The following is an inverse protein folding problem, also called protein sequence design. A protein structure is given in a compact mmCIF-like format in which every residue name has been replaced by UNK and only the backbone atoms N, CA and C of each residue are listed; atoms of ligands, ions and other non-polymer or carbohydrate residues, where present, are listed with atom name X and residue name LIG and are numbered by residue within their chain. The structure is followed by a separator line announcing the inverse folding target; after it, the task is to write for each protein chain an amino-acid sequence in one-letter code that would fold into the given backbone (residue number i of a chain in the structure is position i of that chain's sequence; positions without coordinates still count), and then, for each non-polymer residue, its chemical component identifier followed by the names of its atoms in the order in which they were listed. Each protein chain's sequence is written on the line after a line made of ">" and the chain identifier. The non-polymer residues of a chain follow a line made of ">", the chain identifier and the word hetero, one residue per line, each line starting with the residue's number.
data_IF_420315034611
#
_entry.id   IF_420315034611
#
_cell.length_a   1.000
_cell.length_b   1.000
_cell.length_c   1.000
_cell.angle_alpha   90.00
_cell.angle_beta   90.00
_cell.angle_gamma   90.00
#
_symmetry.space_group_name_H-M   'P 1'
#
loop_
_entity.id
_entity.type
_entity.pdbx_description
1 polymer ?
#
# COMPACT_ATOMS: atom_id res chain seq x y z
N UNK A 1 -21.68 -8.38 57.87
CA UNK A 1 -21.05 -8.94 57.44
C UNK A 1 -21.95 -9.02 56.11
N UNK A 2 -21.66 -8.37 54.84
CA UNK A 2 -22.23 -8.41 53.57
C UNK A 2 -21.44 -9.26 52.36
N UNK A 3 -21.50 -10.70 52.35
CA UNK A 3 -20.47 -11.10 51.30
C UNK A 3 -20.91 -10.43 50.02
N UNK A 4 -20.03 -10.31 49.32
CA UNK A 4 -19.78 -9.76 48.11
C UNK A 4 -20.10 -10.98 47.86
N UNK A 5 -21.23 -11.67 46.49
CA UNK A 5 -20.70 -12.70 45.35
C UNK A 5 -20.00 -12.34 44.73
N UNK A 6 -18.79 -12.65 44.24
CA UNK A 6 -18.37 -13.15 42.60
C UNK A 6 -19.68 -13.07 41.93
N UNK A 7 -20.04 -12.39 40.50
CA UNK A 7 -20.39 -12.80 39.79
C UNK A 7 -19.53 -13.10 38.72
N UNK A 8 -19.72 -14.65 38.46
CA UNK A 8 -18.82 -15.32 37.22
C UNK A 8 -19.26 -14.54 36.12
N UNK A 9 -18.42 -13.35 35.52
CA UNK A 9 -18.63 -12.86 34.01
C UNK A 9 -17.82 -14.35 33.16
N UNK A 10 -19.01 -14.92 32.09
CA UNK A 10 -18.63 -15.65 30.83
C UNK A 10 -17.85 -15.28 30.28
N UNK A 11 -16.38 -15.25 30.16
CA UNK A 11 -15.38 -14.98 29.90
C UNK A 11 -15.00 -14.40 28.58
N UNK A 12 -15.73 -12.88 27.85
CA UNK A 12 -15.46 -12.55 26.30
C UNK A 12 -13.97 -12.46 25.91
N UNK A 13 -13.83 -13.60 25.24
CA UNK A 13 -12.73 -13.64 24.41
C UNK A 13 -12.86 -12.47 23.11
N UNK A 14 -11.88 -11.23 23.62
CA UNK A 14 -11.66 -10.06 22.37
C UNK A 14 -11.06 -11.10 21.35
N UNK A 15 -11.67 -10.51 20.48
CA UNK A 15 -11.29 -10.79 18.72
C UNK A 15 -12.39 -12.04 17.93
N UNK A 16 -12.91 -12.51 18.36
CA UNK A 16 -13.71 -13.39 17.56
C UNK A 16 -15.30 -12.74 16.86
N UNK A 17 -15.35 -11.99 15.83
CA UNK A 17 -16.73 -11.55 14.89
C UNK A 17 -17.94 -12.62 15.34
N UNK A 18 -17.78 -13.29 16.13
CA UNK A 18 -19.10 -14.49 15.50
C UNK A 18 -19.48 -14.94 17.68
N UNK A 19 -20.48 -13.89 17.92
CA UNK A 19 -20.65 -14.58 19.31
C UNK A 19 -21.61 -15.63 19.11
N UNK A 20 -21.88 -17.02 19.31
CA UNK A 20 -22.61 -18.05 19.05
C UNK A 20 -22.84 -18.13 20.40
N UNK A 21 -23.78 -18.26 21.63
CA UNK A 21 -23.60 -19.12 22.66
C UNK A 21 -23.69 -20.25 22.01
N UNK A 22 -23.28 -21.44 23.01
CA UNK A 22 -23.39 -22.76 22.79
C UNK A 22 -24.65 -23.51 22.38
N UNK A 23 -25.23 -24.54 21.69
CA UNK A 23 -26.16 -24.86 21.58
C UNK A 23 -27.20 -25.35 23.31
N UNK A 24 -26.32 -25.89 23.82
CA UNK A 24 -26.71 -26.43 25.46
C UNK A 24 -27.10 -25.37 26.04
N UNK A 25 -26.25 -23.68 25.95
CA UNK A 25 -26.86 -22.77 26.84
C UNK A 25 -28.11 -22.19 26.26
N UNK A 26 -28.71 -22.52 24.76
CA UNK A 26 -29.54 -21.60 24.44
C UNK A 26 -30.76 -22.70 24.93
N UNK A 27 -30.51 -24.09 24.88
CA UNK A 27 -31.17 -24.86 24.96
C UNK A 27 -31.57 -24.92 26.35
N UNK A 28 -30.60 -24.50 27.45
CA UNK A 28 -31.75 -23.98 28.93
C UNK A 28 -31.80 -23.39 29.14
N UNK A 29 -31.45 -21.95 28.65
CA UNK A 29 -32.34 -21.28 28.27
C UNK A 29 -34.06 -20.91 28.16
N UNK A 30 -34.32 -21.72 26.93
CA UNK A 30 -35.37 -22.33 26.20
C UNK A 30 -36.27 -23.05 27.55
N UNK A 31 -35.87 -24.09 28.37
CA UNK A 31 -35.96 -25.33 29.07
C UNK A 31 -36.36 -23.95 30.22
N UNK A 32 -35.92 -23.01 30.97
CA UNK A 32 -36.28 -22.50 32.13
C UNK A 32 -37.01 -21.49 31.63
N UNK A 33 -37.57 -21.51 30.25
CA UNK A 33 -39.04 -20.56 29.94
C UNK A 33 -39.99 -21.27 29.67
N UNK A 34 -39.61 -22.56 28.89
CA UNK A 34 -41.04 -23.34 28.60
C UNK A 34 -41.57 -24.40 29.95
N UNK A 35 -40.74 -24.52 29.87
CA UNK A 35 -40.63 -25.81 31.42
C UNK A 35 -40.46 -25.12 33.12
N UNK A 36 -39.62 -24.29 33.04
CA UNK A 36 -39.91 -23.99 34.60
C UNK A 36 -40.45 -22.51 34.80
N UNK A 37 -41.33 -21.82 33.84
CA UNK A 37 -41.84 -20.93 33.65
C UNK A 37 -41.29 -19.26 34.03
N UNK A 38 -39.91 -19.41 34.09
CA UNK A 38 -39.05 -18.53 34.05
C UNK A 38 -39.59 -16.77 33.24
N UNK A 39 -40.01 -16.08 33.38
CA UNK A 39 -40.39 -15.04 32.67
C UNK A 39 -38.96 -14.25 31.81
N UNK A 40 -39.30 -13.69 30.36
CA UNK A 40 -38.40 -13.30 29.49
C UNK A 40 -37.11 -12.60 30.30
N UNK A 41 -37.73 -11.81 31.43
CA UNK A 41 -37.24 -10.26 31.65
C UNK A 41 -35.91 -11.07 32.86
N UNK A 42 -36.77 -12.14 33.70
CA UNK A 42 -35.82 -12.89 34.79
C UNK A 42 -34.76 -13.71 33.90
N UNK A 43 -35.15 -14.31 33.40
CA UNK A 43 -33.83 -14.79 32.36
C UNK A 43 -32.60 -13.90 31.87
N UNK A 44 -33.22 -13.22 30.93
CA UNK A 44 -32.55 -11.37 31.04
C UNK A 44 -31.34 -11.39 31.55
N UNK A 45 -31.87 -11.13 33.15
CA UNK A 45 -31.57 -10.54 34.07
C UNK A 45 -30.44 -11.49 34.40
N UNK A 46 -30.97 -12.56 34.84
CA UNK A 46 -29.69 -13.45 35.89
C UNK A 46 -28.79 -14.15 34.84
N UNK A 47 -28.89 -13.89 33.25
CA UNK A 47 -27.81 -14.63 32.51
C UNK A 47 -27.20 -13.85 31.32
N UNK A 48 -27.53 -11.93 32.02
CA UNK A 48 -27.18 -11.17 31.21
C UNK A 48 -27.10 -10.79 29.57
N UNK A 49 -28.29 -11.58 28.77
CA UNK A 49 -28.42 -11.44 27.52
C UNK A 49 -29.76 -11.16 27.29
N UNK A 50 -29.78 -10.25 25.93
CA UNK A 50 -30.97 -9.23 25.70
C UNK A 50 -32.64 -10.36 25.89
N UNK A 51 -33.65 -9.70 25.97
CA UNK A 51 -35.07 -10.22 26.34
C UNK A 51 -34.99 -10.67 24.68
N UNK A 52 -34.47 -10.17 23.66
CA UNK A 52 -34.50 -10.54 22.39
C UNK A 52 -34.25 -11.70 22.08
N UNK A 53 -32.94 -11.61 22.20
CA UNK A 53 -32.33 -13.49 21.73
C UNK A 53 -33.09 -14.43 22.86
N UNK A 54 -33.61 -14.53 24.13
CA UNK A 54 -34.38 -15.36 24.65
C UNK A 54 -35.45 -15.42 23.69
N UNK A 55 -36.84 -14.52 23.16
CA UNK A 55 -37.63 -14.96 22.48
C UNK A 55 -37.31 -15.59 21.05
N UNK A 56 -35.88 -15.03 20.67
CA UNK A 56 -36.05 -15.86 19.72
C UNK A 56 -35.64 -16.93 19.39
N UNK A 57 -34.70 -17.38 20.24
CA UNK A 57 -34.50 -18.94 21.13
C UNK A 57 -35.60 -20.08 21.16
N UNK A 58 -36.24 -19.08 22.05
CA UNK A 58 -37.92 -20.03 21.76
C UNK A 58 -38.81 -20.21 20.78
N UNK A 59 -38.62 -19.12 19.79
CA UNK A 59 -39.52 -19.21 18.68
C UNK A 59 -38.98 -20.00 17.76
N UNK A 60 -37.00 -19.84 17.75
CA UNK A 60 -36.59 -20.90 16.77
C UNK A 60 -36.61 -22.76 17.49
N UNK A 61 -36.94 -22.79 18.67
CA UNK A 61 -37.29 -24.30 19.42
C UNK A 61 -38.05 -24.78 19.05
N UNK A 62 -39.47 -23.93 19.35
CA UNK A 62 -41.02 -24.39 18.83
C UNK A 62 -41.13 -24.40 17.45
N UNK A 63 -39.74 -23.83 16.51
CA UNK A 63 -40.50 -24.44 14.92
C UNK A 63 -39.28 -25.22 14.48
N UNK A 64 -38.22 -25.79 15.27
CA UNK A 64 -37.85 -26.63 14.61
C UNK A 64 -36.88 -27.43 15.74
N UNK A 65 -37.34 -27.63 16.97
CA UNK A 65 -36.78 -28.56 18.26
C UNK A 65 -35.20 -28.16 18.24
N UNK A 66 -34.59 -28.44 18.96
CA UNK A 66 -33.08 -28.70 19.23
C UNK A 66 -32.50 -28.28 18.06
N UNK A 67 -32.70 -29.14 17.07
CA UNK A 67 -31.97 -28.06 15.66
C UNK A 67 -31.87 -26.99 15.18
N UNK A 68 -33.34 -26.58 15.58
CA UNK A 68 -33.85 -24.80 15.43
C UNK A 68 -32.81 -24.31 16.24
N UNK A 69 -31.98 -24.95 17.09
CA UNK A 69 -31.00 -23.49 18.44
C UNK A 69 -29.97 -23.71 17.71
N UNK A 70 -29.43 -24.51 16.54
CA UNK A 70 -27.96 -24.68 15.72
C UNK A 70 -27.79 -23.26 14.77
N UNK A 71 -27.07 -22.66 15.27
CA UNK A 71 -26.21 -21.83 14.39
C UNK A 71 -26.24 -21.76 12.65
N UNK A 72 -26.87 -21.27 11.89
CA UNK A 72 -27.31 -21.68 10.62
C UNK A 72 -26.08 -21.02 10.14
N UNK A 73 -25.38 -21.74 9.04
CA UNK A 73 -24.12 -20.91 8.29
C UNK A 73 -24.86 -19.53 7.62
N UNK A 74 -24.11 -18.42 8.02
CA UNK A 74 -24.38 -17.61 7.42
C UNK A 74 -24.34 -17.83 6.28
N UNK A 75 -25.42 -17.46 4.75
CA UNK A 75 -25.01 -17.64 3.73
C UNK A 75 -23.82 -16.73 2.92
N UNK A 76 -22.82 -17.15 2.71
CA UNK A 76 -21.61 -16.20 2.05
C UNK A 76 -21.92 -15.24 1.52
N UNK A 77 -21.65 -13.83 1.75
CA UNK A 77 -21.94 -12.78 0.79
C UNK A 77 -21.66 -12.93 -0.23
N UNK A 78 -22.26 -12.76 -1.36
CA UNK A 78 -22.07 -12.73 -2.58
C UNK A 78 -21.31 -12.42 -3.30
N UNK A 79 -19.88 -13.01 -3.60
CA UNK A 79 -18.62 -12.65 -3.98
C UNK A 79 -19.06 -11.81 -5.56
N UNK A 80 -19.19 -10.29 -5.48
CA UNK A 80 -19.20 -9.50 -6.20
C UNK A 80 -18.25 -9.66 -7.42
N UNK A 81 -17.12 -10.05 -7.55
CA UNK A 81 -15.79 -10.74 -8.44
C UNK A 81 -16.09 -11.34 -9.33
N UNK A 82 -16.33 -11.12 -10.66
CA UNK A 82 -16.83 -12.08 -11.95
C UNK A 82 -15.10 -12.90 -12.27
N UNK A 83 -15.61 -13.73 -12.21
CA UNK A 83 -14.21 -14.75 -12.92
C UNK A 83 -12.92 -14.07 -13.60
N UNK A 84 -13.57 -13.26 -14.54
CA UNK A 84 -13.03 -12.29 -15.87
C UNK A 84 -11.37 -11.47 -14.43
N UNK A 85 -12.24 -10.63 -13.58
CA UNK A 85 -11.55 -10.02 -12.33
C UNK A 85 -10.86 -10.97 -11.75
N UNK A 86 -11.63 -11.78 -11.51
CA UNK A 86 -10.38 -13.19 -10.51
C UNK A 86 -8.92 -13.22 -11.50
N UNK A 87 -9.86 -13.86 -12.67
CA UNK A 87 -8.12 -14.28 -13.84
C UNK A 87 -7.32 -12.83 -13.93
N UNK A 88 -7.78 -11.44 -14.26
CA UNK A 88 -6.84 -10.24 -14.63
C UNK A 88 -6.19 -10.21 -13.10
N UNK A 89 -6.54 -10.16 -12.05
CA UNK A 89 -5.69 -10.21 -10.67
C UNK A 89 -4.80 -10.76 -11.17
N UNK A 90 -4.78 -12.52 -11.51
CA UNK A 90 -3.79 -13.53 -11.50
C UNK A 90 -2.68 -13.29 -12.72
N UNK A 91 -3.27 -12.25 -14.13
CA UNK A 91 -2.39 -12.20 -14.74
C UNK A 91 -1.56 -10.37 -14.63
N UNK A 92 -2.09 -9.84 -13.88
CA UNK A 92 -1.16 -8.69 -12.73
C UNK A 92 -0.15 -9.02 -12.53
N UNK A 93 -0.65 -10.20 -11.75
CA UNK A 93 0.15 -10.85 -10.85
C UNK A 93 1.45 -11.77 -11.02
N UNK A 94 1.16 -12.06 -12.17
CA UNK A 94 1.83 -13.22 -13.24
C UNK A 94 3.22 -11.93 -14.01
N UNK A 95 2.66 -11.04 -14.16
CA UNK A 95 3.44 -9.95 -15.02
C UNK A 95 4.25 -9.53 -13.95
N UNK A 96 3.97 -8.97 -12.90
CA UNK A 96 4.59 -8.26 -11.78
C UNK A 96 4.56 -8.86 -10.44
N UNK A 97 5.52 -10.11 -10.20
CA UNK A 97 5.62 -10.79 -9.40
C UNK A 97 5.92 -10.08 -7.74
N UNK A 98 6.40 -8.89 -8.07
CA UNK A 98 6.54 -8.04 -6.87
C UNK A 98 5.41 -7.54 -6.29
N UNK A 99 4.19 -7.30 -7.09
CA UNK A 99 3.33 -6.51 -6.75
C UNK A 99 2.73 -7.30 -5.33
N UNK A 100 2.27 -6.15 -4.70
CA UNK A 100 1.46 -6.76 -3.52
C UNK A 100 0.02 -6.41 -3.35
N UNK A 101 -0.93 -7.15 -2.83
CA UNK A 101 -2.50 -6.89 -2.98
C UNK A 101 -3.25 -5.24 -3.08
N UNK A 102 -2.14 -4.56 -2.17
CA UNK A 102 -2.97 -3.18 -2.54
C UNK A 102 -2.49 -2.35 -3.81
N UNK A 103 -1.03 -2.84 -4.35
CA UNK A 103 -0.86 -2.30 -5.81
C UNK A 103 -1.62 -2.84 -6.95
N UNK A 104 -2.18 -3.96 -6.86
CA UNK A 104 -2.33 -4.79 -7.71
C UNK A 104 -4.18 -4.06 -7.40
N UNK A 105 -4.81 -3.83 -6.20
CA UNK A 105 -6.24 -2.97 -6.67
C UNK A 105 -6.02 -1.83 -6.74
N UNK A 106 -4.78 -1.19 -6.51
CA UNK A 106 -4.52 0.45 -7.16
C UNK A 106 -4.65 0.10 -8.44
N UNK A 107 -4.08 -1.09 -8.91
CA UNK A 107 -3.86 -1.04 -11.04
C UNK A 107 -5.25 -0.99 -11.56
N UNK A 108 -5.86 -1.95 -10.81
CA UNK A 108 -7.05 -2.40 -11.39
C UNK A 108 -8.31 -1.26 -11.32
N UNK A 109 -8.02 -0.20 -10.15
CA UNK A 109 -8.76 0.38 -10.20
C UNK A 109 -8.59 1.69 -11.22
N UNK A 110 -7.18 2.24 -11.37
CA UNK A 110 -6.70 2.85 -12.25
C UNK A 110 -6.46 3.03 -13.49
N UNK A 111 -6.02 1.74 -14.06
CA UNK A 111 -6.16 1.54 -15.55
C UNK A 111 -7.41 0.43 -16.41
N UNK A 112 -8.44 -0.22 -15.23
CA UNK A 112 -9.19 -1.31 -15.63
C UNK A 112 -10.57 -0.47 -14.82
N UNK A 113 -10.52 0.63 -14.23
CA UNK A 113 -11.22 0.89 -13.18
C UNK A 113 -12.81 -0.10 -12.70
N UNK A 114 -11.87 -0.92 -12.16
CA UNK A 114 -12.34 -2.44 -11.27
C UNK A 114 -12.19 -1.84 -10.19
N UNK A 115 -13.05 -1.58 -9.01
CA UNK A 115 -13.57 -1.18 -8.16
C UNK A 115 -12.78 -3.12 -6.63
N UNK A 116 -11.40 -3.08 -6.47
CA UNK A 116 -11.66 -3.84 -5.50
C UNK A 116 -10.70 -4.18 -4.47
N UNK A 117 -10.81 -4.65 -3.51
CA UNK A 117 -10.46 -4.32 -1.87
C UNK A 117 -8.92 -4.73 -1.86
N UNK A 118 -7.83 -4.44 -1.60
CA UNK A 118 -7.13 -5.64 -1.53
C UNK A 118 -6.87 -6.62 -0.78
N UNK A 119 -8.10 -6.85 0.25
CA UNK A 119 -8.38 -8.00 1.00
C UNK A 119 -8.74 -9.63 -0.15
N UNK A 120 -9.54 -8.87 -0.95
CA UNK A 120 -10.49 -9.46 -2.25
C UNK A 120 -9.33 -10.27 -3.22
N UNK A 121 -7.84 -9.35 -3.32
CA UNK A 121 -6.79 -9.64 -4.22
C UNK A 121 -6.38 -10.61 -3.45
N UNK A 122 -5.67 -10.04 -1.94
CA UNK A 122 -5.47 -11.05 -1.46
C UNK A 122 -5.82 -12.19 -1.19
N UNK A 123 -7.11 -12.44 -1.20
CA UNK A 123 -7.70 -14.07 -0.93
C UNK A 123 -7.68 -14.69 -2.37
N UNK A 124 -7.93 -13.78 -3.66
CA UNK A 124 -7.82 -14.38 -5.40
C UNK A 124 -6.17 -14.98 -5.36
N UNK A 125 -5.20 -14.24 -4.82
CA UNK A 125 -4.02 -14.41 -4.84
C UNK A 125 -3.86 -15.99 -4.11
N UNK A 126 -4.23 -16.05 -2.98
CA UNK A 126 -3.83 -17.40 -2.11
C UNK A 126 -4.35 -18.27 -2.31
N UNK A 127 -6.10 -18.26 -3.03
CA UNK A 127 -6.70 -19.17 -4.03
C UNK A 127 -5.46 -19.62 -4.78
N UNK A 128 -4.58 -18.90 -5.47
CA UNK A 128 -4.36 -19.50 -6.63
C UNK A 128 -2.74 -19.56 -6.69
N UNK A 129 -2.18 -19.71 -4.66
CA UNK A 129 -0.96 -20.14 -4.86
C UNK A 129 0.14 -18.91 -4.56
N UNK A 130 -0.29 -17.59 -5.19
CA UNK A 130 0.51 -16.88 -5.30
C UNK A 130 1.08 -15.83 -4.33
N UNK A 131 0.74 -16.14 -3.22
CA UNK A 131 1.36 -15.45 -2.27
C UNK A 131 2.47 -15.77 -1.34
N UNK A 132 3.33 -15.15 -1.24
CA UNK A 132 4.64 -15.48 -0.46
C UNK A 132 4.32 -15.84 0.75
N UNK A 133 4.19 -16.70 1.41
CA UNK A 133 4.41 -16.45 3.26
C UNK A 133 5.47 -16.52 3.69
N UNK A 134 6.23 -15.68 3.41
CA UNK A 134 7.75 -15.15 4.00
C UNK A 134 6.51 -14.60 5.64
N UNK A 135 6.76 -15.70 6.59
CA UNK A 135 6.79 -14.47 7.71
C UNK A 135 7.89 -13.63 8.14
N UNK A 136 6.95 -12.53 8.20
CA UNK A 136 8.38 -11.16 8.65
C UNK A 136 7.44 -11.46 10.22
N UNK A 137 9.11 -11.78 10.88
CA UNK A 137 9.26 -11.90 12.70
C UNK A 137 8.40 -10.36 12.73
N UNK A 138 7.66 -10.00 13.62
CA UNK A 138 7.06 -8.39 14.05
C UNK A 138 8.30 -8.18 15.16
N UNK A 139 8.16 -6.65 14.29
CA UNK A 139 9.58 -5.75 14.78
C UNK A 139 8.57 -5.66 16.58
N UNK A 140 8.66 -5.63 17.65
CA UNK A 140 9.18 -5.25 18.88
C UNK A 140 9.26 -4.13 18.65
N UNK A 141 8.18 -3.39 19.02
CA UNK A 141 8.40 -1.39 19.21
C UNK A 141 9.07 -0.76 17.86
N UNK A 142 8.39 -0.68 16.90
CA UNK A 142 8.90 -0.41 15.83
C UNK A 142 8.55 1.51 15.88
N UNK A 143 9.79 1.91 15.68
CA UNK A 143 9.88 3.49 15.78
C UNK A 143 8.66 4.28 15.24
N UNK A 144 8.21 4.96 15.71
CA UNK A 144 7.07 5.81 15.19
C UNK A 144 7.71 6.90 14.01
N UNK A 145 6.91 6.21 12.47
CA UNK A 145 7.15 6.98 11.32
C UNK A 145 6.98 8.72 12.08
N UNK A 146 7.98 9.50 11.95
CA UNK A 146 8.44 10.79 11.72
C UNK A 146 7.84 10.85 9.87
N UNK A 147 6.49 11.64 9.99
CA UNK A 147 6.49 12.28 8.63
C UNK A 147 6.74 13.32 7.88
N UNK A 148 8.20 13.64 7.37
CA UNK A 148 8.26 14.95 6.67
C UNK A 148 8.15 15.00 5.06
N UNK A 149 7.48 15.78 4.89
CA UNK A 149 6.84 15.86 3.54
C UNK A 149 6.56 17.22 3.18
N UNK A 150 6.95 17.71 2.18
CA UNK A 150 6.95 19.41 1.80
C UNK A 150 5.71 19.51 0.64
N UNK A 151 5.01 20.58 1.32
CA UNK A 151 3.07 20.38 0.74
C UNK A 151 2.94 20.71 -0.96
N UNK A 152 4.26 20.68 -1.72
CA UNK A 152 4.06 21.32 -2.98
C UNK A 152 5.28 20.69 -3.95
N UNK A 153 5.14 20.50 -4.95
CA UNK A 153 6.30 20.29 -5.96
C UNK A 153 7.24 21.03 -6.00
N UNK A 154 8.73 20.91 -6.29
CA UNK A 154 9.62 21.67 -6.71
C UNK A 154 9.79 22.36 -5.28
N UNK A 155 9.48 22.40 -3.76
CA UNK A 155 10.07 22.91 -2.76
C UNK A 155 11.08 21.93 -2.18
N UNK A 156 11.22 20.65 -2.40
CA UNK A 156 12.66 20.09 -1.92
C UNK A 156 12.47 19.21 -2.95
N UNK A 157 13.98 18.95 -3.98
CA UNK A 157 14.62 17.45 -3.97
C UNK A 157 15.50 17.00 -3.28
N UNK A 158 15.49 15.64 -3.65
CA UNK A 158 16.38 14.75 -2.46
C UNK A 158 16.96 13.97 -3.59
N UNK A 159 18.91 13.92 -3.40
CA UNK A 159 19.64 14.00 -4.62
C UNK A 159 19.98 12.53 -3.37
N UNK A 160 20.62 11.52 -4.25
CA UNK A 160 21.30 10.32 -3.66
C UNK A 160 22.34 9.51 -4.60
N UNK A 161 22.97 8.77 -4.27
CA UNK A 161 24.11 8.04 -5.87
C UNK A 161 23.92 6.74 -5.15
N UNK A 162 23.62 5.66 -5.95
CA UNK A 162 23.09 4.19 -5.95
C UNK A 162 24.35 3.47 -6.54
N UNK A 163 25.29 2.54 -6.39
CA UNK A 163 26.00 1.71 -7.04
C UNK A 163 25.64 0.20 -7.06
N UNK A 164 25.64 0.07 -7.89
CA UNK A 164 25.19 -1.63 -8.61
C UNK A 164 26.35 -2.48 -9.45
N UNK A 165 26.15 -3.46 -9.17
CA UNK A 165 27.06 -4.26 -10.40
C UNK A 165 26.18 -4.85 -11.68
N UNK A 166 27.46 -4.05 -12.97
CA UNK A 166 26.86 -3.96 -14.21
C UNK A 166 28.42 -4.91 -15.08
N UNK A 167 27.30 -5.99 -15.39
CA UNK A 167 28.61 -7.01 -16.11
C UNK A 167 30.33 -6.83 -15.32
N UNK A 168 29.94 -6.97 -14.11
CA UNK A 168 30.90 -7.40 -12.98
C UNK A 168 31.92 -5.99 -13.00
N UNK A 169 31.61 -4.89 -13.67
CA UNK A 169 32.10 -3.34 -13.09
C UNK A 169 31.16 -2.55 -12.07
N UNK A 170 31.60 -1.65 -11.02
CA UNK A 170 30.56 -0.92 -10.85
C UNK A 170 29.87 0.43 -11.97
N UNK A 171 28.61 -0.01 -11.56
CA UNK A 171 28.32 1.81 -12.01
C UNK A 171 27.08 2.66 -10.99
N UNK A 172 26.94 3.70 -11.55
CA UNK A 172 26.45 4.30 -10.77
C UNK A 172 24.97 5.16 -11.18
N UNK A 173 24.14 4.58 -10.38
CA UNK A 173 23.15 6.08 -10.88
C UNK A 173 22.61 6.89 -9.76
N UNK A 174 23.17 8.41 -10.22
CA UNK A 174 23.08 9.55 -9.63
C UNK A 174 21.39 9.89 -10.13
N UNK A 175 20.69 10.45 -8.87
CA UNK A 175 19.22 10.54 -8.97
C UNK A 175 18.72 11.99 -8.06
N UNK A 176 17.64 12.94 -8.75
CA UNK A 176 17.07 13.64 -7.88
C UNK A 176 15.28 13.30 -8.15
N UNK A 177 14.67 13.01 -6.82
CA UNK A 177 13.56 13.13 -6.90
C UNK A 177 13.16 13.94 -5.77
N UNK A 178 11.76 14.75 -6.45
CA UNK A 178 10.78 15.77 -5.92
C UNK A 178 10.51 15.18 -4.08
N UNK A 179 10.52 15.61 -3.22
CA UNK A 179 10.17 14.81 -1.89
C UNK A 179 8.53 15.16 -1.55
N UNK A 180 7.81 16.51 -2.42
CA UNK A 180 6.08 16.03 -2.66
C UNK A 180 5.71 14.78 -3.15
N UNK A 181 5.68 14.86 -4.22
CA UNK A 181 4.85 13.71 -5.15
C UNK A 181 5.93 12.36 -5.78
N UNK A 182 7.69 12.18 -4.89
CA UNK A 182 8.31 11.02 -5.52
C UNK A 182 8.48 10.59 -6.79
N UNK A 183 8.33 12.04 -7.60
CA UNK A 183 8.96 12.03 -9.11
C UNK A 183 10.29 12.21 -9.11
N UNK A 184 10.69 11.03 -10.11
CA UNK A 184 12.22 11.43 -10.39
C UNK A 184 11.76 12.74 -11.64
N UNK A 185 12.71 13.55 -11.08
CA UNK A 185 12.82 14.94 -11.85
C UNK A 185 14.47 14.49 -12.35
N UNK A 186 15.05 13.49 -12.18
CA UNK A 186 16.16 13.37 -13.15
C UNK A 186 17.17 12.18 -12.72
N UNK A 187 17.33 11.62 -13.43
CA UNK A 187 18.27 10.34 -13.15
C UNK A 187 19.57 9.66 -14.24
N UNK A 188 20.84 9.66 -13.96
CA UNK A 188 21.64 9.37 -14.72
C UNK A 188 22.10 7.91 -14.22
N UNK A 189 22.70 7.44 -15.14
CA UNK A 189 23.78 6.11 -15.18
C UNK A 189 25.30 6.26 -15.56
N UNK A 190 25.94 6.04 -14.81
CA UNK A 190 27.36 6.22 -14.61
C UNK A 190 28.44 5.21 -14.61
N UNK A 191 29.65 5.36 -15.17
CA UNK A 191 31.07 4.76 -15.38
C UNK A 191 31.40 5.03 -13.58
N UNK A 192 31.20 5.95 -13.32
CA UNK A 192 31.98 6.84 -12.16
C UNK A 192 30.60 8.08 -11.80
N UNK A 193 31.45 7.77 -10.20
CA UNK A 193 30.53 9.11 -9.63
C UNK A 193 31.38 10.32 -8.86
N UNK A 194 31.52 11.02 -10.43
CA UNK A 194 32.44 12.52 -10.03
C UNK A 194 31.66 13.26 -10.04
N UNK A 195 31.83 14.93 -9.21
CA UNK A 195 30.81 16.04 -9.03
C UNK A 195 30.38 16.60 -10.52
N UNK A 196 31.29 16.31 -11.67
CA UNK A 196 30.77 16.82 -12.75
C UNK A 196 29.55 16.04 -13.15
N UNK A 197 29.85 14.93 -12.93
CA UNK A 197 28.33 13.72 -13.52
C UNK A 197 27.04 14.29 -12.31
N UNK A 198 27.09 14.22 -11.41
CA UNK A 198 25.77 14.88 -10.55
C UNK A 198 25.51 15.99 -10.50
N UNK A 199 26.86 17.39 -11.16
CA UNK A 199 26.27 18.38 -11.82
C UNK A 199 25.08 18.33 -13.21
N UNK A 200 25.55 17.49 -14.24
CA UNK A 200 25.23 17.10 -15.27
C UNK A 200 23.60 16.45 -14.88
N UNK A 201 23.34 15.80 -14.51
CA UNK A 201 22.00 15.06 -13.78
C UNK A 201 21.31 16.37 -13.43
N UNK A 202 21.63 17.11 -12.62
CA UNK A 202 20.70 18.14 -12.04
C UNK A 202 20.55 18.95 -12.81
N UNK A 203 21.19 19.87 -13.54
CA UNK A 203 21.24 20.80 -14.51
C UNK A 203 20.27 20.15 -15.58
N UNK A 204 20.07 19.12 -15.89
CA UNK A 204 18.96 18.18 -16.95
C UNK A 204 17.71 18.20 -16.44
N UNK A 205 17.57 17.67 -15.18
CA UNK A 205 16.73 18.05 -14.02
C UNK A 205 15.73 19.66 -14.12
N UNK A 206 16.64 20.42 -13.95
CA UNK A 206 16.48 21.91 -13.40
C UNK A 206 15.57 22.52 -15.34
N UNK A 207 16.46 22.10 -16.23
CA UNK A 207 15.71 22.59 -17.52
C UNK A 207 14.58 22.27 -18.33
N UNK A 208 14.40 20.83 -17.16
CA UNK A 208 12.86 20.40 -17.50
C UNK A 208 12.08 20.56 -16.43
N UNK A 209 11.60 20.61 -15.28
CA UNK A 209 11.20 20.61 -13.83
C UNK A 209 11.16 22.15 -13.54
N UNK A 210 12.39 22.88 -13.91
CA UNK A 210 12.48 24.32 -12.78
C UNK A 210 13.31 24.10 -11.67
N UNK A 211 13.96 24.65 -11.25
CA UNK A 211 14.94 25.00 -10.03
C UNK A 211 14.20 25.22 -8.40
N UNK A 212 14.57 24.00 -7.56
CA UNK A 212 13.45 23.49 -6.39
C UNK A 212 14.34 24.70 -5.71
N UNK A 213 13.09 24.85 -4.59
CA UNK A 213 13.78 25.75 -3.47
C UNK A 213 14.64 25.06 -2.30
N UNK A 214 14.78 24.06 -2.17
CA UNK A 214 15.59 23.17 -1.52
C UNK A 214 16.45 21.85 -2.41
N UNK A 215 17.69 21.86 -1.68
CA UNK A 215 18.37 20.44 -2.44
C UNK A 215 18.91 19.71 -0.90
N UNK A 216 17.83 18.41 -0.62
CA UNK A 216 18.62 17.50 0.29
C UNK A 216 19.30 16.63 -0.32
N UNK A 217 20.61 16.37 0.31
CA UNK A 217 22.17 15.37 0.30
C UNK A 217 22.22 14.93 1.65
N UNK A 218 23.07 13.44 0.79
CA UNK A 218 23.68 13.06 1.81
C UNK A 218 25.70 13.81 2.03
N UNK A 219 26.50 13.59 3.16
CA UNK A 219 27.64 14.30 3.67
C UNK A 219 28.65 13.87 2.59
N UNK A 220 28.42 13.12 1.44
CA UNK A 220 29.21 12.46 0.15
C UNK A 220 30.27 13.88 -0.54
N UNK A 221 31.23 13.49 -0.83
CA UNK A 221 32.46 14.33 -1.54
C UNK A 221 31.73 14.54 -2.75
N UNK A 222 31.02 14.28 -3.38
CA UNK A 222 30.31 14.79 -4.63
C UNK A 222 29.21 16.05 -4.60
N UNK A 223 29.32 15.84 -3.24
CA UNK A 223 28.28 17.54 -2.84
C UNK A 223 28.37 18.52 -1.96
N UNK A 224 29.32 17.73 -1.02
CA UNK A 224 30.30 18.59 0.38
C UNK A 224 31.61 18.09 0.34
N UNK A 225 32.51 19.49 0.58
CA UNK A 225 33.57 19.71 1.34
C UNK A 225 33.82 20.24 2.11
N UNK A 226 34.65 19.17 2.97
CA UNK A 226 35.03 20.12 4.10
C UNK A 226 36.57 21.37 4.18
N UNK A 227 37.04 21.17 2.89
CA UNK A 227 38.08 22.51 2.77
C UNK A 227 37.29 23.37 1.79
N UNK A 228 36.47 24.25 1.74
CA UNK A 228 36.03 25.30 0.73
C UNK A 228 34.27 24.70 0.21
N UNK A 229 34.04 25.55 -0.79
CA UNK A 229 32.43 24.82 -1.56
C UNK A 229 32.98 24.13 -2.87
N UNK A 230 32.12 22.90 -2.64
CA UNK A 230 31.94 21.95 -4.21
C UNK A 230 31.98 22.79 -5.03
N UNK A 231 32.00 22.37 -6.63
CA UNK A 231 31.03 22.98 -7.91
C UNK A 231 29.66 22.69 -7.63
N UNK A 232 28.78 22.05 -6.99
CA UNK A 232 27.76 21.25 -6.88
C UNK A 232 27.54 22.41 -5.61
N UNK A 233 28.02 22.74 -4.63
CA UNK A 233 27.87 23.97 -3.24
C UNK A 233 27.70 25.84 -4.17
N UNK A 234 28.48 25.81 -5.64
CA UNK A 234 28.51 26.99 -5.94
C UNK A 234 27.33 27.31 -7.00
N UNK A 235 26.91 25.80 -7.96
CA UNK A 235 25.95 25.59 -8.49
C UNK A 235 24.60 26.30 -7.54
N UNK A 236 24.51 25.45 -6.61
CA UNK A 236 23.51 25.62 -5.94
C UNK A 236 23.05 27.24 -5.65
N UNK A 237 24.47 27.84 -5.18
CA UNK A 237 24.04 28.99 -4.52
C UNK A 237 23.59 30.36 -5.85
N UNK A 238 24.21 29.89 -6.87
CA UNK A 238 23.96 30.67 -8.31
C UNK A 238 22.38 30.48 -8.45
N UNK A 239 21.87 29.37 -8.47
CA UNK A 239 20.43 29.04 -8.96
C UNK A 239 19.17 29.55 -7.44
N UNK A 240 19.65 29.89 -6.19
CA UNK A 240 19.17 30.00 -5.44
C UNK A 240 18.59 29.03 -4.59
N UNK A 241 18.78 28.04 -4.38
CA UNK A 241 19.16 26.57 -3.63
C UNK A 241 19.33 26.60 -2.49
N UNK A 242 18.65 26.66 -1.45
CA UNK A 242 18.96 26.22 -0.56
C UNK A 242 19.41 24.53 -0.17
N UNK A 243 20.82 24.77 0.19
CA UNK A 243 21.51 23.44 0.09
C UNK A 243 21.06 22.86 1.69
N UNK A 244 20.28 21.40 1.82
CA UNK A 244 19.98 20.67 3.53
C UNK A 244 21.33 19.57 3.36
N UNK A 245 22.23 19.36 4.13
CA UNK A 245 22.93 18.52 4.55
C UNK A 245 22.14 17.33 5.29
N UNK A 246 21.78 16.58 5.31
CA UNK A 246 21.82 15.03 5.93
C UNK A 246 22.55 15.65 7.88
N UNK A 247 21.36 15.41 8.59
CA UNK A 247 23.06 14.94 9.85
C UNK A 247 23.53 13.60 9.76
N UNK A 248 24.52 12.82 9.99
CA UNK A 248 25.26 12.11 10.32
C UNK A 248 23.86 11.36 11.56
N UNK A 249 24.05 10.41 11.34
CA UNK A 249 22.89 8.96 11.83
C UNK A 249 21.83 9.65 12.34
N UNK A 250 21.08 10.13 11.45
CA UNK A 250 19.79 10.74 11.16
C UNK A 250 19.17 10.15 9.78
N UNK A 251 18.82 8.85 9.79
CA UNK A 251 18.82 7.95 8.52
C UNK A 251 17.00 8.26 8.22
N UNK A 252 16.62 8.70 8.56
CA UNK A 252 15.22 9.58 8.06
C UNK A 252 15.06 10.66 7.27
N UNK A 253 15.84 11.30 7.04
CA UNK A 253 15.53 12.77 6.36
C UNK A 253 15.77 11.98 4.83
N UNK A 254 16.79 11.36 4.24
CA UNK A 254 16.58 10.41 2.89
C UNK A 254 16.07 9.39 2.65
N UNK A 255 15.47 8.70 3.44
CA UNK A 255 14.70 7.96 3.72
C UNK A 255 13.44 7.63 2.38
N UNK A 256 13.09 8.62 1.88
CA UNK A 256 12.19 8.88 0.59
C UNK A 256 12.84 8.17 -0.88
N UNK A 257 14.25 8.83 -0.84
CA UNK A 257 15.00 8.58 -2.10
C UNK A 257 15.92 7.20 -1.84
N UNK A 258 15.79 6.50 -0.87
CA UNK A 258 16.73 5.07 -0.16
C UNK A 258 15.15 4.00 -0.82
N UNK A 259 14.12 4.40 -0.31
CA UNK A 259 13.15 3.68 -0.82
C UNK A 259 13.10 3.59 -2.57
N UNK A 260 13.51 4.33 -2.99
CA UNK A 260 12.95 4.43 -4.71
C UNK A 260 14.47 3.59 -4.92
N UNK A 261 15.77 3.61 -4.41
CA UNK A 261 16.51 2.76 -4.80
C UNK A 261 16.49 0.89 -4.66
N UNK A 262 15.47 0.41 -3.48
CA UNK A 262 15.25 -0.70 -3.07
C UNK A 262 14.13 -0.81 -4.20
N UNK A 263 12.88 0.30 -5.00
CA UNK A 263 12.16 -0.51 -6.05
C UNK A 263 13.24 -0.68 -7.27
N UNK A 264 13.65 0.45 -7.89
CA UNK A 264 14.82 -0.07 -8.25
C UNK A 264 15.55 -1.15 -8.86
N UNK A 265 16.23 -1.52 -8.01
CA UNK A 265 16.84 -2.84 -8.01
C UNK A 265 15.93 -3.70 -7.34
N UNK A 266 15.18 -4.39 -7.04
CA UNK A 266 13.97 -5.43 -6.45
C UNK A 266 12.67 -5.33 -7.81
N UNK A 267 12.33 -4.58 -8.88
CA UNK A 267 11.87 -4.37 -9.80
C UNK A 267 12.47 -4.26 -10.99
N UNK A 268 13.15 -4.08 -10.94
CA UNK A 268 14.03 -3.75 -12.41
C UNK A 268 15.97 -4.24 -12.20
N UNK A 269 16.55 -3.71 -11.75
CA UNK A 269 18.37 -4.07 -11.51
C UNK A 269 18.11 -5.79 -11.40
N UNK A 270 17.44 -6.35 -10.61
CA UNK A 270 18.05 -7.72 -10.38
C UNK A 270 17.43 -8.48 -11.24
N UNK A 271 16.43 -8.18 -12.09
CA UNK A 271 15.53 -9.00 -13.36
C UNK A 271 15.92 -8.94 -14.63
N UNK A 272 16.54 -7.88 -14.81
CA UNK A 272 17.08 -7.56 -16.23
C UNK A 272 18.72 -7.94 -16.17
N UNK A 273 18.98 -8.27 -17.23
CA UNK A 273 20.30 -8.84 -17.52
C UNK A 273 20.73 -7.59 -18.95
N UNK A 274 21.76 -6.87 -18.90
CA UNK A 274 22.27 -5.60 -19.49
C UNK A 274 23.26 -6.57 -20.25
N UNK A 275 23.33 -6.57 -22.02
CA UNK A 275 24.59 -6.45 -22.75
C UNK A 275 25.23 -5.28 -23.10
N UNK A 276 24.71 -4.29 -22.78
CA UNK A 276 25.64 -3.13 -22.73
C UNK A 276 25.89 -2.28 -21.38
N UNK A 277 26.28 -1.35 -21.38
CA UNK A 277 26.32 0.18 -20.63
C UNK A 277 25.14 0.54 -21.54
N UNK A 278 25.22 1.07 -22.39
CA UNK A 278 24.22 1.59 -23.34
C UNK A 278 22.72 1.34 -23.31
N UNK A 279 22.41 -0.02 -22.95
CA UNK A 279 21.00 -0.96 -23.01
C UNK A 279 20.79 -0.45 -21.84
N UNK A 280 21.85 -0.59 -20.45
CA UNK A 280 21.57 -0.22 -19.65
C UNK A 280 20.87 1.26 -18.91
N UNK A 281 21.52 2.10 -19.90
CA UNK A 281 20.91 3.44 -20.43
C UNK A 281 19.56 3.86 -20.61
N UNK A 282 19.52 3.21 -22.09
CA UNK A 282 17.97 2.99 -22.61
C UNK A 282 16.56 2.51 -21.49
N UNK A 283 17.36 1.09 -20.88
CA UNK A 283 16.15 0.60 -20.16
C UNK A 283 16.00 1.05 -18.98
N UNK A 284 16.73 2.02 -18.89
CA UNK A 284 16.62 2.42 -17.46
C UNK A 284 16.51 3.79 -17.41
N UNK A 285 16.19 4.38 -18.24
CA UNK A 285 15.62 5.48 -18.78
C UNK A 285 13.98 5.64 -19.04
N UNK A 286 13.88 3.96 -20.04
CA UNK A 286 12.31 3.45 -20.32
C UNK A 286 11.88 3.03 -18.40
N UNK A 287 12.00 2.65 -17.67
CA UNK A 287 11.79 2.48 -16.01
C UNK A 287 11.36 3.44 -15.43
N UNK A 288 12.02 4.52 -15.63
CA UNK A 288 11.82 5.67 -15.03
C UNK A 288 10.40 6.28 -15.25
N UNK A 289 10.26 6.47 -17.08
CA UNK A 289 9.31 6.69 -17.26
C UNK A 289 7.88 6.23 -16.68
N UNK A 290 7.67 4.53 -17.09
CA UNK A 290 6.83 3.81 -16.05
C UNK A 290 7.19 4.08 -14.27
N UNK A 291 7.76 4.49 -13.73
CA UNK A 291 7.93 4.32 -12.46
C UNK A 291 7.05 5.88 -12.00
N UNK A 292 7.73 7.09 -13.07
CA UNK A 292 6.57 8.08 -12.76
C UNK A 292 5.41 8.49 -13.32
N UNK A 293 5.12 7.64 -14.06
CA UNK A 293 3.92 7.46 -15.15
C UNK A 293 2.49 6.77 -14.81
N UNK A 294 3.38 5.36 -14.62
CA UNK A 294 2.37 4.32 -14.93
C UNK A 294 2.52 3.45 -13.16
N UNK A 295 3.25 3.52 -12.46
CA UNK A 295 3.30 2.75 -11.33
C UNK A 295 2.95 3.38 -10.41
N UNK A 296 1.88 2.57 -9.67
CA UNK A 296 1.07 3.13 -8.87
C UNK A 296 1.95 3.25 -7.36
N UNK A 297 2.28 4.48 -6.40
CA UNK A 297 2.61 4.25 -5.31
C UNK A 297 2.12 4.30 -3.82
N UNK A 298 2.24 3.75 -3.02
CA UNK A 298 1.62 3.23 -1.37
C UNK A 298 1.34 4.78 -0.88
N UNK A 299 3.17 5.32 -0.96
CA UNK A 299 3.31 6.38 -0.27
C UNK A 299 2.47 7.55 -0.30
N UNK A 300 1.89 7.36 -1.65
CA UNK A 300 1.01 8.57 -2.04
C UNK A 300 -0.53 8.61 -2.18
N UNK A 301 -0.76 7.06 -1.47
CA UNK A 301 -2.06 6.79 -1.42
C UNK A 301 -2.48 5.79 -2.88
N UNK A 302 -1.77 5.52 -3.68
CA UNK A 302 -1.99 4.74 -4.79
C UNK A 302 -1.73 5.33 -6.27
N UNK A 303 -1.70 7.11 -5.87
CA UNK A 303 -1.11 7.64 -7.06
C UNK A 303 0.21 7.31 -7.78
N UNK A 304 0.34 7.93 -9.13
CA UNK A 304 1.42 7.89 -10.03
C UNK A 304 1.91 9.10 -9.48
N UNK A 305 3.98 9.39 -9.13
CA UNK A 305 4.20 10.06 -9.07
C UNK A 305 3.79 11.85 -9.73
N UNK A 306 3.75 10.96 -11.21
CA UNK A 306 3.51 12.53 -12.32
C UNK A 306 2.28 12.94 -11.61
N UNK A 307 1.07 12.12 -11.33
CA UNK A 307 -0.30 12.86 -10.83
C UNK A 307 -0.30 13.99 -9.69
N UNK A 308 0.36 13.80 -8.88
CA UNK A 308 1.00 14.59 -7.98
C UNK A 308 2.23 15.66 -8.31
N UNK A 309 3.05 15.53 -9.04
CA UNK A 309 4.22 16.55 -9.41
C UNK A 309 3.39 17.93 -10.57
N UNK A 310 2.66 17.08 -10.99
CA UNK A 310 1.87 18.17 -12.22
C UNK A 310 0.41 18.63 -11.59
N UNK A 311 0.02 18.03 -10.27
CA UNK A 311 -0.48 18.57 -9.27
C UNK A 311 -2.21 18.39 -9.82
N UNK A 312 -2.17 17.24 -10.82
CA UNK A 312 -3.63 17.07 -11.17
C UNK A 312 -4.22 15.75 -10.07
N UNK A 313 -3.84 15.49 -9.28
CA UNK A 313 -4.15 14.44 -8.26
C UNK A 313 -5.93 14.71 -7.85
N UNK A 314 -6.15 16.28 -7.67
CA UNK A 314 -7.56 15.98 -7.69
C UNK A 314 -8.82 15.92 -8.61
N UNK A 315 -8.28 16.09 -9.79
CA UNK A 315 -9.54 15.83 -10.82
C UNK A 315 -9.23 14.70 -11.13
N UNK A 316 -7.75 13.89 -11.10
CA UNK A 316 -8.30 12.40 -11.58
C UNK A 316 -8.61 11.50 -10.64
N UNK A 317 -8.46 11.73 -9.26
CA UNK A 317 -9.21 11.37 -8.30
C UNK A 317 -10.57 11.15 -8.85
N UNK A 318 -11.29 12.54 -8.92
CA UNK A 318 -12.81 12.54 -9.26
C UNK A 318 -13.47 11.72 -10.49
N UNK A 319 -12.33 11.80 -11.54
CA UNK A 319 -12.26 11.24 -12.76
C UNK A 319 -12.55 9.81 -12.67
N UNK A 320 -11.70 8.79 -12.24
CA UNK A 320 -11.80 7.46 -11.42
C UNK A 320 -12.62 7.27 -11.03
N UNK A 321 -12.87 8.08 -10.11
CA UNK A 321 -14.47 7.42 -9.02
C UNK A 321 -15.62 7.93 -9.73
N UNK A 322 -16.02 8.68 -11.00
CA UNK A 322 -16.72 8.90 -11.38
C UNK A 322 -16.76 7.46 -12.84
N UNK A 323 -15.55 6.98 -13.05
CA UNK A 323 -15.33 6.12 -13.67
C UNK A 323 -15.51 4.65 -12.99
N UNK A 324 -15.41 4.82 -11.62
CA UNK A 324 -15.47 3.48 -11.29
C UNK A 324 -16.93 2.84 -10.87
N UNK A 325 -17.35 4.51 -10.76
CA UNK A 325 -19.14 3.91 -10.54
C UNK A 325 -20.31 3.55 -11.91
N UNK A 326 -19.41 3.91 -12.76
CA UNK A 326 -20.17 4.17 -14.00
C UNK A 326 -19.82 2.75 -14.74
N UNK A 327 -18.69 1.93 -14.30
CA UNK A 327 -18.24 0.82 -14.78
C UNK A 327 -18.70 -0.12 -13.74
N UNK A 328 -18.82 -0.32 -12.32
CA UNK A 328 -19.41 -0.99 -11.16
C UNK A 328 -20.96 -1.09 -12.18
N UNK A 329 -21.94 -0.29 -12.27
CA UNK A 329 -23.09 -0.36 -12.46
C UNK A 329 -23.25 -0.84 -14.17
N UNK A 330 -22.27 -0.52 -14.89
CA UNK A 330 -22.29 -1.58 -15.96
C UNK A 330 -21.94 -3.42 -15.93
N UNK A 331 -20.94 -3.24 -15.26
CA UNK A 331 -20.43 -4.74 -15.02
C UNK A 331 -22.02 -5.25 -14.38
N UNK A 332 -22.73 -4.75 -12.94
CA UNK A 332 -23.74 -5.61 -12.50
C UNK A 332 -24.98 -5.68 -13.72
N UNK A 333 -24.96 -4.80 -14.79
CA UNK A 333 -25.70 -4.91 -15.71
C UNK A 333 -25.95 -5.99 -16.69
N UNK A 334 -24.53 -5.98 -17.05
CA UNK A 334 -24.37 -6.78 -18.18
C UNK A 334 -23.13 -7.81 -18.44
N UNK A 335 -22.14 -7.69 -17.68
CA UNK A 335 -20.70 -8.79 -17.23
C UNK A 335 -20.12 -9.01 -18.18
N UNK A 336 -19.51 -7.14 -18.87
CA UNK A 336 -18.77 -6.40 -19.79
C UNK A 336 -17.24 -7.76 -19.64
N UNK A 337 -17.18 -7.66 -21.04
CA UNK A 337 -15.95 -8.78 -21.06
C UNK A 337 -14.42 -6.88 -20.95
N UNK A 338 -13.80 -7.38 -19.96
CA UNK A 338 -12.61 -6.82 -20.22
C UNK A 338 -11.85 -6.34 -21.29
N UNK A 339 -11.64 -5.48 -21.65
CA UNK A 339 -11.18 -4.50 -23.57
C UNK A 339 -9.79 -5.24 -23.57
N UNK A 340 -9.83 -5.94 -24.73
CA UNK A 340 -8.40 -6.49 -24.94
C UNK A 340 -7.07 -6.03 -24.96
N UNK A 341 -7.49 -4.44 -25.53
CA UNK A 341 -6.28 -3.22 -25.71
C UNK A 341 -5.09 -2.88 -24.94
N UNK A 342 -5.55 -3.91 -23.24
CA UNK A 342 -4.48 -3.82 -22.39
C UNK A 342 -3.73 -5.29 -21.95
N UNK A 343 -3.53 -5.92 -22.54
CA UNK A 343 -2.55 -7.11 -22.92
C UNK A 343 -1.29 -6.75 -22.90
#
# INVERSE_FOLDING_TARGET
>A
MKTKKKKASAGRKKGSRTWAYPVEFRLRVVRLYLEEGYSVALISEEFGISTHSVRRWVNAYRRGGVAGLEPKPRPGGKTSVTPEVRQRMVTVKKAHPEYGPRRIADVLKRFFLIPTSPSTVHKTLNENGLVNKARRKPVKNPPKPRFFERSRPNQLWQSDIMTFRLAGRNAYLIGFMDDYSRYITSLGLYRSQTAAHVLETYRRGIAEYGVPKEMLTDNGRQYTNWRGKTRFEREMKKDRVKHIKSRQHHPMTLGKIERFWKSIQNEFLFRVQFDSFEQAVERTAYWIKYYNYKRPHQGIGGLCPADRFFEIQHDLKRTLQKGVEENALELALRGRPLDPFYM
#
